data_IF_972207371945
#
_entry.id   IF_972207371945
#
_cell.length_a   1.000
_cell.length_b   1.000
_cell.length_c   1.000
_cell.angle_alpha   90.00
_cell.angle_beta   90.00
_cell.angle_gamma   90.00
#
_symmetry.space_group_name_H-M   'P 1'
#
loop_
_entity.id
_entity.type
_entity.pdbx_description
1 polymer ?
#
# COMPACT_ATOMS: atom_id res chain seq x y z
N UNK A 1 -19.68 19.01 42.44
CA UNK A 1 -19.90 19.32 40.91
C UNK A 1 -19.54 18.24 40.25
N UNK A 2 -20.27 17.51 39.81
CA UNK A 2 -19.56 16.23 38.70
C UNK A 2 -18.30 16.62 37.83
N UNK A 3 -17.51 16.16 37.32
CA UNK A 3 -16.66 16.16 35.89
C UNK A 3 -17.73 14.89 35.48
N UNK A 4 -18.73 14.56 35.19
CA UNK A 4 -18.96 13.61 34.23
C UNK A 4 -18.84 13.41 32.84
N UNK A 5 -18.57 14.30 32.34
CA UNK A 5 -18.20 14.13 30.60
C UNK A 5 -17.61 13.91 30.08
N UNK A 6 -16.05 13.51 30.99
CA UNK A 6 -14.89 13.00 30.25
C UNK A 6 -14.77 11.34 30.50
N UNK A 7 -15.55 10.76 30.57
CA UNK A 7 -15.40 9.70 31.07
C UNK A 7 -16.09 8.09 29.97
N UNK A 8 -16.75 8.48 29.15
CA UNK A 8 -17.28 7.57 27.98
C UNK A 8 -17.00 7.43 26.63
N UNK A 9 -16.45 8.64 26.54
CA UNK A 9 -15.54 9.10 25.09
C UNK A 9 -14.18 7.63 25.53
N UNK A 10 -13.30 8.22 26.61
CA UNK A 10 -12.11 7.75 26.63
C UNK A 10 -12.10 6.41 26.90
N UNK A 11 -13.43 5.74 27.61
CA UNK A 11 -13.22 4.51 28.30
C UNK A 11 -14.04 3.84 26.72
N UNK A 12 -14.53 4.32 25.52
CA UNK A 12 -15.08 4.13 24.06
C UNK A 12 -13.58 3.58 23.35
N UNK A 13 -12.64 4.99 23.68
CA UNK A 13 -11.67 4.81 22.60
C UNK A 13 -10.52 3.41 23.11
N UNK A 14 -10.64 3.78 24.59
CA UNK A 14 -9.60 2.53 25.15
C UNK A 14 -10.39 0.79 24.87
N UNK A 15 -11.38 0.43 24.47
CA UNK A 15 -11.33 -0.89 24.21
C UNK A 15 -11.30 -0.93 22.75
N UNK A 16 -11.35 0.07 22.09
CA UNK A 16 -11.03 -0.01 20.47
C UNK A 16 -9.58 -0.02 20.13
N UNK A 17 -8.97 0.64 20.96
CA UNK A 17 -7.43 0.71 20.73
C UNK A 17 -7.16 -0.93 20.93
N UNK A 18 -7.49 -1.37 22.54
CA UNK A 18 -7.19 -2.81 23.38
C UNK A 18 -7.78 -3.80 22.07
N UNK A 19 -9.07 -3.58 21.21
CA UNK A 19 -9.01 -4.81 20.35
C UNK A 19 -8.37 -4.62 18.88
N UNK A 20 -7.84 -3.56 18.58
CA UNK A 20 -7.21 -3.20 17.33
C UNK A 20 -5.68 -3.64 17.86
N UNK A 21 -5.27 -3.43 18.80
CA UNK A 21 -3.69 -4.24 19.59
C UNK A 21 -3.85 -5.88 19.39
N UNK A 22 -4.95 -6.17 19.97
CA UNK A 22 -4.99 -7.71 19.85
C UNK A 22 -4.96 -8.17 18.63
N UNK A 23 -5.63 -7.75 17.79
CA UNK A 23 -5.72 -7.80 16.42
C UNK A 23 -4.63 -7.91 15.57
N UNK A 24 -3.61 -6.90 16.11
CA UNK A 24 -2.58 -7.04 15.15
C UNK A 24 -1.61 -8.14 15.69
N UNK A 25 -1.45 -8.23 17.09
CA UNK A 25 -1.02 -9.66 18.05
C UNK A 25 -1.50 -10.93 16.79
N UNK A 26 -2.76 -10.95 16.50
CA UNK A 26 -2.90 -12.12 15.94
C UNK A 26 -2.54 -12.19 14.57
N UNK A 27 -2.71 -10.84 13.87
CA UNK A 27 -2.00 -11.21 12.50
C UNK A 27 -0.46 -10.75 12.65
N UNK A 28 0.51 -10.69 13.93
CA UNK A 28 1.80 -11.11 14.11
C UNK A 28 1.73 -12.93 13.83
N UNK A 29 0.98 -13.50 14.71
CA UNK A 29 1.08 -14.88 14.44
C UNK A 29 1.42 -15.49 13.35
N UNK A 30 0.18 -15.06 12.58
CA UNK A 30 0.14 -15.68 11.16
C UNK A 30 1.45 -15.12 9.96
N UNK A 31 1.87 -13.99 10.44
CA UNK A 31 3.29 -13.47 9.83
C UNK A 31 4.12 -14.34 10.13
N UNK A 32 4.28 -14.54 11.62
CA UNK A 32 5.49 -15.52 12.15
C UNK A 32 5.38 -16.88 11.02
N UNK A 33 4.00 -17.65 10.99
CA UNK A 33 4.37 -18.69 10.18
C UNK A 33 4.29 -18.58 9.10
N UNK A 34 3.76 -17.27 8.34
CA UNK A 34 4.30 -17.45 7.07
C UNK A 34 6.07 -17.12 6.98
N UNK A 35 6.71 -16.21 7.73
CA UNK A 35 8.37 -16.35 7.54
C UNK A 35 8.79 -17.63 7.52
N UNK A 36 8.78 -18.48 9.27
CA UNK A 36 9.13 -19.69 9.51
C UNK A 36 9.04 -20.52 8.26
N UNK A 37 8.35 -20.65 7.41
CA UNK A 37 7.67 -21.30 6.48
C UNK A 37 8.22 -20.92 4.43
N UNK A 38 9.10 -19.93 4.83
CA UNK A 38 9.60 -19.62 3.92
C UNK A 38 10.83 -19.84 4.08
N UNK A 39 11.63 -21.26 3.63
CA UNK A 39 12.72 -21.69 3.64
C UNK A 39 13.59 -21.81 2.32
N UNK A 40 14.50 -21.98 2.00
CA UNK A 40 15.13 -21.90 0.68
C UNK A 40 14.78 -23.04 0.54
N UNK A 41 14.66 -22.99 -1.46
CA UNK A 41 14.21 -24.41 -2.13
C UNK A 41 15.24 -25.58 -2.19
N UNK A 42 14.64 -26.62 -2.29
CA UNK A 42 15.67 -27.87 -1.65
C UNK A 42 16.35 -28.34 -0.39
N UNK A 43 15.29 -27.89 0.76
CA UNK A 43 15.89 -28.40 1.84
C UNK A 43 14.91 -29.09 2.65
N UNK A 44 13.86 -29.23 1.28
CA UNK A 44 12.91 -30.08 2.07
C UNK A 44 12.36 -31.54 1.30
N UNK A 45 11.98 -32.67 1.77
CA UNK A 45 11.38 -33.75 0.74
C UNK A 45 10.28 -33.38 0.01
N UNK A 46 9.77 -33.74 -1.14
CA UNK A 46 8.48 -33.28 -2.04
C UNK A 46 7.48 -33.42 -1.36
N UNK A 47 7.12 -33.88 -0.21
CA UNK A 47 5.85 -34.61 0.19
C UNK A 47 5.86 -33.20 1.92
N UNK A 48 7.10 -32.60 2.01
CA UNK A 48 7.17 -31.99 3.24
C UNK A 48 6.91 -30.27 2.60
N UNK A 49 7.41 -30.63 1.01
CA UNK A 49 7.40 -29.07 0.53
C UNK A 49 5.58 -28.87 0.12
N UNK A 50 5.43 -30.05 -0.17
CA UNK A 50 3.49 -29.58 -0.88
C UNK A 50 2.87 -29.24 0.66
N UNK A 51 3.19 -30.01 1.91
CA UNK A 51 2.62 -29.64 3.07
C UNK A 51 3.09 -27.87 3.78
N UNK A 52 3.87 -27.93 3.45
CA UNK A 52 4.63 -26.68 3.88
C UNK A 52 4.02 -25.09 2.73
N UNK A 53 3.68 -25.62 1.63
CA UNK A 53 2.88 -24.57 0.80
C UNK A 53 1.31 -24.77 0.88
N UNK A 54 0.75 -25.94 1.36
CA UNK A 54 -0.82 -25.58 1.49
C UNK A 54 -0.82 -24.68 3.30
N UNK A 55 0.20 -25.31 4.09
CA UNK A 55 0.27 -24.26 5.44
C UNK A 55 0.36 -22.69 5.01
N UNK A 56 1.21 -22.32 3.98
CA UNK A 56 1.78 -20.91 3.82
C UNK A 56 0.47 -20.75 3.28
N UNK A 57 -0.17 -21.18 2.29
CA UNK A 57 -1.58 -20.98 1.73
C UNK A 57 -2.35 -20.10 2.72
N UNK A 58 -2.68 -21.08 3.49
CA UNK A 58 -3.62 -21.34 3.95
C UNK A 58 -3.22 -19.86 5.55
N UNK A 59 -1.72 -19.57 6.04
CA UNK A 59 -1.25 -18.50 6.89
C UNK A 59 -1.58 -17.36 5.84
N UNK A 60 -1.75 -17.34 4.48
CA UNK A 60 -1.37 -15.88 3.54
C UNK A 60 -3.06 -15.89 3.47
N UNK A 61 -4.09 -16.72 3.75
CA UNK A 61 -4.91 -16.28 3.19
C UNK A 61 -5.87 -15.43 4.30
N UNK A 62 -5.56 -16.58 5.96
CA UNK A 62 -5.56 -15.70 7.20
C UNK A 62 -5.18 -14.28 7.54
N UNK A 63 -4.15 -14.00 6.88
CA UNK A 63 -3.30 -12.69 7.02
C UNK A 63 -4.33 -11.47 6.27
N UNK A 64 -4.63 -12.04 4.72
CA UNK A 64 -5.57 -11.14 3.91
C UNK A 64 -6.60 -10.97 4.78
N UNK A 65 -7.32 -12.25 5.35
CA UNK A 65 -8.65 -12.00 6.32
C UNK A 65 -8.88 -10.71 6.92
N UNK A 66 -7.66 -11.09 7.84
CA UNK A 66 -7.74 -10.20 8.73
C UNK A 66 -7.50 -8.54 8.83
N UNK A 67 -6.35 -8.86 7.74
CA UNK A 67 -6.09 -7.29 7.41
C UNK A 67 -7.47 -6.33 6.79
N UNK A 68 -8.39 -7.21 6.30
CA UNK A 68 -9.34 -6.84 5.65
C UNK A 68 -9.33 -5.96 4.35
N UNK A 69 -8.15 -6.48 3.63
CA UNK A 69 -7.81 -6.28 2.24
C UNK A 69 -9.44 -6.68 1.42
N UNK A 70 -9.96 -5.62 0.95
CA UNK A 70 -11.09 -5.62 -0.05
C UNK A 70 -10.47 -5.71 -1.25
N UNK A 71 -10.76 -6.78 -2.26
CA UNK A 71 -10.62 -6.97 -3.66
C UNK A 71 -11.26 -6.54 -4.16
N UNK A 72 -12.66 -6.29 -3.50
CA UNK A 72 -13.64 -5.55 -4.57
C UNK A 72 -13.16 -4.25 -4.84
N UNK A 73 -13.26 -4.01 -6.23
CA UNK A 73 -13.33 -2.97 -6.20
C UNK A 73 -14.47 -1.26 -5.75
N UNK A 74 -14.22 -1.18 -4.75
CA UNK A 74 -15.30 -0.30 -3.78
C UNK A 74 -15.82 0.98 -5.35
N UNK A 75 -16.83 0.86 -5.78
CA UNK A 75 -17.07 2.04 -6.92
C UNK A 75 -16.54 2.60 -6.71
N UNK A 76 -15.31 3.15 -7.13
CA UNK A 76 -14.49 4.69 -7.32
C UNK A 76 -15.15 5.27 -8.48
N UNK A 77 -16.04 6.27 -7.68
CA UNK A 77 -16.64 7.45 -8.48
C UNK A 77 -15.90 8.06 -9.60
N UNK A 78 -15.75 8.35 -10.66
CA UNK A 78 -14.46 8.39 -11.77
C UNK A 78 -13.89 9.71 -10.65
N UNK A 79 -12.90 10.48 -11.93
CA UNK A 79 -11.67 11.32 -10.94
C UNK A 79 -12.11 12.40 -11.10
N UNK A 80 -13.32 12.81 -11.62
CA UNK A 80 -13.78 14.05 -11.60
C UNK A 80 -15.61 14.10 -11.51
N UNK A 81 -15.97 13.41 -10.81
CA UNK A 81 -17.49 13.10 -10.60
C UNK A 81 -17.95 14.00 -9.30
N UNK A 82 -17.40 14.93 -8.83
CA UNK A 82 -17.60 15.46 -8.05
C UNK A 82 -18.88 15.25 -6.54
N UNK A 83 -18.99 14.24 -6.89
CA UNK A 83 -19.33 13.27 -5.29
C UNK A 83 -18.91 12.64 -5.03
N UNK A 84 -18.17 12.81 -3.84
CA UNK A 84 -17.21 12.36 -3.33
C UNK A 84 -17.16 12.28 -1.88
N UNK A 85 -18.27 12.14 -0.64
CA UNK A 85 -18.72 12.68 0.77
C UNK A 85 -18.66 11.54 1.80
N UNK A 86 -18.63 10.13 1.15
CA UNK A 86 -17.46 9.68 2.13
C UNK A 86 -16.71 8.18 1.49
N UNK A 87 -15.52 8.39 1.21
CA UNK A 87 -14.42 7.40 0.56
C UNK A 87 -14.11 6.32 1.96
N UNK A 88 -14.52 6.12 2.80
CA UNK A 88 -14.30 5.25 4.23
C UNK A 88 -15.11 4.15 3.43
N UNK A 89 -14.46 2.88 2.87
CA UNK A 89 -15.25 1.90 3.35
C UNK A 89 -14.67 1.54 4.62
N UNK A 90 -15.60 0.37 5.11
CA UNK A 90 -14.98 -0.13 6.74
C UNK A 90 -13.82 -0.67 7.04
N UNK A 91 -13.24 -1.09 6.10
CA UNK A 91 -12.11 -1.82 5.80
C UNK A 91 -10.94 -0.73 5.83
N UNK A 92 -11.49 -0.06 4.62
CA UNK A 92 -10.38 0.97 4.37
C UNK A 92 -9.92 1.82 5.97
N UNK A 93 -11.05 2.52 6.41
CA UNK A 93 -10.97 2.57 8.19
C UNK A 93 -9.95 2.41 8.68
N UNK A 94 -10.30 0.50 8.74
CA UNK A 94 -9.46 -0.39 9.85
C UNK A 94 -8.33 -1.04 9.86
N UNK A 95 -7.81 -0.70 7.97
CA UNK A 95 -6.57 -0.96 7.90
C UNK A 95 -5.81 0.61 8.07
N UNK A 96 -6.15 1.70 8.16
CA UNK A 96 -6.01 2.92 8.62
C UNK A 96 -5.26 3.27 9.93
N UNK A 97 -6.62 2.42 10.86
CA UNK A 97 -6.73 2.37 11.85
C UNK A 97 -5.43 1.50 12.29
N UNK A 98 -4.76 0.16 11.87
CA UNK A 98 -3.39 -0.63 12.25
C UNK A 98 -2.58 0.13 11.47
N UNK A 99 -2.23 0.82 10.66
CA UNK A 99 -1.26 1.82 10.08
C UNK A 99 -0.80 2.83 11.36
N UNK A 100 -2.02 3.86 12.02
CA UNK A 100 -1.60 4.40 12.66
C UNK A 100 -0.92 3.53 13.85
N UNK A 101 -0.90 2.54 13.96
CA UNK A 101 0.09 2.39 15.18
C UNK A 101 1.18 1.70 14.47
N UNK A 102 2.69 2.13 15.54
CA UNK A 102 3.62 1.80 15.16
C UNK A 102 4.15 0.19 14.87
N UNK A 103 3.48 -0.79 15.18
CA UNK A 103 3.66 -1.65 15.42
C UNK A 103 2.53 -2.47 14.55
N UNK A 104 1.31 -1.83 13.64
CA UNK A 104 1.12 -2.23 12.50
C UNK A 104 1.58 -1.70 11.49
N UNK A 105 2.11 -0.71 11.42
CA UNK A 105 2.56 -0.33 10.28
C UNK A 105 4.26 -1.45 9.93
N UNK A 106 5.15 -1.97 11.36
CA UNK A 106 5.63 -3.24 11.21
C UNK A 106 5.34 -4.14 10.68
N UNK A 107 4.61 -4.84 11.56
CA UNK A 107 3.39 -5.58 10.53
C UNK A 107 2.91 -5.76 9.22
N UNK A 108 2.36 -4.53 8.71
CA UNK A 108 2.20 -4.77 7.15
C UNK A 108 3.48 -4.36 6.31
N UNK A 109 4.26 -3.80 6.61
CA UNK A 109 5.77 -3.63 5.66
C UNK A 109 6.25 -4.80 6.01
N UNK A 110 6.39 -5.79 6.68
CA UNK A 110 6.92 -7.47 7.07
C UNK A 110 5.67 -8.35 5.96
N UNK A 111 4.79 -8.45 6.22
CA UNK A 111 3.48 -8.98 5.07
C UNK A 111 3.57 -9.02 3.88
N UNK A 112 4.37 -7.44 3.42
CA UNK A 112 3.73 -7.00 2.01
C UNK A 112 4.41 -8.03 0.95
N UNK A 113 5.92 -8.97 1.17
CA UNK A 113 6.35 -9.35 0.67
C UNK A 113 5.99 -11.15 0.46
N UNK A 114 5.04 -10.87 1.25
CA UNK A 114 4.15 -12.48 1.37
C UNK A 114 3.44 -12.03 0.65
N UNK A 115 2.49 -11.25 0.54
CA UNK A 115 1.31 -11.11 -0.05
C UNK A 115 1.30 -11.78 -1.53
N UNK A 116 0.15 -11.89 -2.34
CA UNK A 116 0.28 -11.94 -4.13
C UNK A 116 0.16 -10.39 -4.27
N UNK A 117 0.43 -10.78 -5.46
CA UNK A 117 0.85 -8.93 -6.37
C UNK A 117 -0.18 -8.36 -5.80
N UNK A 118 -1.60 -8.93 -6.33
CA UNK A 118 -3.07 -8.44 -7.12
C UNK A 118 -3.15 -7.31 -5.00
N UNK A 119 -2.93 -8.64 -4.20
CA UNK A 119 -3.52 -8.04 -3.05
C UNK A 119 -2.56 -6.99 -2.44
N UNK A 120 -1.35 -7.16 -2.33
CA UNK A 120 0.15 -6.03 -1.96
C UNK A 120 -0.56 -4.84 -3.27
N UNK A 121 -1.33 -5.24 -4.44
CA UNK A 121 -1.77 -3.50 -5.36
C UNK A 121 -2.84 -2.98 -4.04
N UNK A 122 -3.78 -3.92 -3.67
CA UNK A 122 -4.93 -3.14 -3.57
C UNK A 122 -4.77 -2.53 -1.98
N UNK A 123 -3.52 -3.42 -1.03
CA UNK A 123 -3.57 -2.95 -0.28
C UNK A 123 -2.91 -1.57 -0.30
N UNK A 124 -1.58 -1.29 -1.48
CA UNK A 124 -0.88 -0.06 -1.47
C UNK A 124 -2.01 1.37 -1.85
N UNK A 125 -2.68 0.59 -2.89
CA UNK A 125 -4.12 1.75 -3.38
C UNK A 125 -5.05 2.12 -2.21
N UNK A 126 -5.07 1.73 -1.21
CA UNK A 126 -5.77 1.69 -0.11
C UNK A 126 -5.31 2.70 0.75
N UNK A 127 -3.80 2.55 1.34
CA UNK A 127 -2.62 3.38 1.40
C UNK A 127 -3.02 4.67 1.00
N UNK A 128 -3.00 4.90 -0.57
CA UNK A 128 -2.94 6.26 -1.55
C UNK A 128 -4.55 6.74 -1.42
N UNK A 129 -5.43 5.85 -1.58
CA UNK A 129 -6.72 7.01 -1.59
C UNK A 129 -6.59 7.57 -0.32
N UNK A 130 -6.44 6.96 1.00
CA UNK A 130 -6.42 7.70 2.41
C UNK A 130 -4.50 8.56 2.54
N UNK A 131 -4.05 9.17 1.19
CA UNK A 131 -2.36 9.42 1.41
C UNK A 131 -2.04 10.17 2.69
N UNK A 132 -3.38 10.93 2.70
CA UNK A 132 -3.40 12.62 4.10
C UNK A 132 -2.83 11.56 5.58
N UNK A 133 -3.96 10.60 5.83
CA UNK A 133 -3.97 9.63 7.09
C UNK A 133 -2.54 8.89 7.24
N UNK A 134 -2.35 8.28 5.95
CA UNK A 134 -0.85 7.59 6.18
C UNK A 134 0.33 8.42 5.98
N UNK A 135 0.02 9.66 5.62
CA UNK A 135 1.61 10.49 5.73
C UNK A 135 1.31 11.02 6.99
N UNK A 136 0.43 11.30 7.74
CA UNK A 136 0.09 11.88 9.10
C UNK A 136 0.46 10.69 10.60
N UNK A 137 0.28 9.14 10.19
CA UNK A 137 1.14 8.04 10.51
C UNK A 137 2.11 7.54 10.44
N UNK A 138 2.84 8.04 9.31
CA UNK A 138 4.20 7.85 8.70
C UNK A 138 4.95 9.07 9.62
N UNK A 139 4.53 10.18 9.60
CA UNK A 139 5.49 11.34 10.48
C UNK A 139 5.49 11.16 12.01
N UNK A 140 4.42 10.83 12.29
CA UNK A 140 4.79 10.46 13.56
C UNK A 140 5.37 9.12 14.00
N UNK A 141 6.05 8.65 13.22
CA UNK A 141 6.56 7.01 13.58
C UNK A 141 8.32 7.29 12.73
N UNK A 142 9.12 8.22 13.86
CA UNK A 142 10.16 7.87 13.68
C UNK A 142 11.26 7.79 12.00
N UNK A 143 10.43 6.03 12.22
CA UNK A 143 10.89 5.44 11.00
C UNK A 143 9.60 5.07 10.23
N UNK A 144 10.10 5.31 8.69
CA UNK A 144 9.28 4.87 7.47
C UNK A 144 9.11 3.41 7.11
N UNK A 145 9.02 2.51 7.91
CA UNK A 145 9.89 1.08 6.87
C UNK A 145 8.71 0.75 6.46
N UNK A 146 7.42 1.42 6.25
CA UNK A 146 6.58 0.76 5.22
C UNK A 146 6.69 1.31 4.53
N UNK A 147 6.93 2.09 4.34
CA UNK A 147 6.65 3.30 3.30
C UNK A 147 8.39 3.05 2.12
N UNK A 148 9.45 2.69 2.89
CA UNK A 148 10.53 1.90 1.92
C UNK A 148 9.93 0.33 1.76
N UNK A 149 9.00 0.10 2.15
CA UNK A 149 8.61 -1.48 1.34
C UNK A 149 7.85 -1.44 0.22
N UNK A 150 7.02 -0.12 0.49
CA UNK A 150 6.00 0.18 -0.52
C UNK A 150 6.72 0.76 -1.88
N UNK A 151 7.80 1.65 -1.60
CA UNK A 151 9.13 2.09 -2.65
C UNK A 151 9.46 0.97 -3.52
N UNK A 152 9.67 -0.06 -2.77
CA UNK A 152 11.07 -1.63 -3.20
C UNK A 152 9.59 -2.28 -3.96
N UNK A 153 8.56 -2.36 -3.46
CA UNK A 153 7.52 -3.16 -4.25
C UNK A 153 7.21 -2.79 -5.82
N UNK A 154 6.58 -1.39 -5.79
CA UNK A 154 6.89 -0.42 -7.09
C UNK A 154 7.77 -0.49 -7.83
N UNK A 155 9.31 -0.34 -7.25
CA UNK A 155 10.26 -0.28 -8.16
C UNK A 155 10.46 -1.55 -8.94
N UNK A 156 10.17 -2.97 -8.17
CA UNK A 156 10.51 -4.08 -8.57
C UNK A 156 9.71 -4.63 -9.36
N UNK A 157 8.18 -4.09 -9.05
CA UNK A 157 7.17 -5.75 -9.33
C UNK A 157 5.74 -4.93 -10.25
N UNK A 158 5.58 -3.89 -10.06
CA UNK A 158 4.63 -3.19 -10.73
C UNK A 158 4.55 -2.75 -12.20
N UNK A 159 3.69 -2.75 -12.96
CA UNK A 159 3.69 -2.40 -14.09
C UNK A 159 2.74 -0.79 -14.79
N UNK A 160 3.50 -0.66 -15.11
CA UNK A 160 2.69 1.09 -15.78
C UNK A 160 1.38 1.34 -15.68
N UNK A 161 0.27 0.04 -16.12
CA UNK A 161 -1.23 0.76 -15.52
C UNK A 161 -1.48 0.84 -14.00
N UNK A 162 -0.17 0.42 -13.21
CA UNK A 162 -0.67 0.37 -11.72
C UNK A 162 -0.26 1.82 -11.57
N UNK A 163 1.24 2.24 -11.97
CA UNK A 163 1.45 3.81 -11.88
C UNK A 163 0.73 4.59 -12.64
N UNK A 164 -0.18 4.50 -13.51
CA UNK A 164 -1.00 5.32 -13.61
C UNK A 164 -2.37 5.59 -12.85
N UNK A 165 -3.22 4.43 -12.60
CA UNK A 165 -3.68 4.49 -11.23
C UNK A 165 -3.86 4.64 -10.12
N UNK A 166 -2.23 4.60 -9.83
CA UNK A 166 -1.74 5.41 -8.33
C UNK A 166 -1.85 7.10 -8.45
N UNK A 167 -1.23 7.25 -9.54
CA UNK A 167 -1.32 8.61 -10.07
C UNK A 167 -3.03 9.82 -9.84
N UNK A 168 -3.30 8.41 -10.49
CA UNK A 168 -4.80 9.23 -10.93
C UNK A 168 -5.52 9.32 -9.54
N UNK A 169 -5.44 8.28 -8.67
CA UNK A 169 -5.82 8.43 -7.04
C UNK A 169 -5.07 9.65 -6.57
N UNK A 170 -3.85 9.73 -6.53
CA UNK A 170 -3.39 10.75 -5.95
C UNK A 170 -4.22 12.47 -6.17
N UNK A 171 -4.31 12.11 -7.56
CA UNK A 171 -4.85 13.38 -8.35
C UNK A 171 -5.91 13.68 -7.93
N UNK A 172 -6.91 12.65 -7.71
CA UNK A 172 -8.48 12.90 -7.08
C UNK A 172 -8.65 13.23 -6.25
N UNK A 173 -7.90 12.99 -5.29
CA UNK A 173 -8.36 13.05 -3.96
C UNK A 173 -8.81 14.47 -3.12
N UNK A 174 -10.02 14.20 -2.93
CA UNK A 174 -10.78 15.43 -3.18
C UNK A 174 -10.77 16.45 -1.97
N UNK A 175 -9.47 16.34 -1.05
CA UNK A 175 -10.35 17.18 0.39
C UNK A 175 -8.37 17.34 0.70
N UNK A 176 -7.48 17.32 -0.59
CA UNK A 176 -6.32 17.91 -0.66
C UNK A 176 -5.43 17.49 0.49
N UNK A 177 -4.27 16.35 0.77
CA UNK A 177 -3.38 16.40 0.90
C UNK A 177 -2.18 17.12 -0.44
N UNK A 178 -2.09 18.71 -0.03
CA UNK A 178 -2.03 19.31 -1.43
C UNK A 178 -0.79 18.63 -2.17
N UNK A 179 -0.28 18.70 -3.63
CA UNK A 179 0.51 17.76 -4.01
C UNK A 179 1.36 18.19 -3.38
N UNK A 180 1.97 19.16 -2.27
CA UNK A 180 3.37 19.39 -2.24
C UNK A 180 3.46 19.24 -0.19
N UNK A 181 2.97 18.11 -0.08
CA UNK A 181 2.79 17.65 1.02
C UNK A 181 2.98 16.28 0.97
N UNK A 182 2.42 15.39 -0.11
CA UNK A 182 2.45 14.37 -0.83
C UNK A 182 3.80 14.34 -1.17
N UNK A 183 4.57 15.48 -2.11
CA UNK A 183 6.29 15.45 -2.68
C UNK A 183 6.89 15.94 -1.95
N UNK A 184 6.63 16.79 -0.15
CA UNK A 184 7.50 16.99 0.80
C UNK A 184 7.44 15.75 1.33
N UNK A 185 7.02 14.54 1.57
CA UNK A 185 6.84 13.82 2.34
C UNK A 185 7.87 12.50 1.50
N UNK A 186 9.09 12.65 2.41
CA UNK A 186 10.18 11.35 2.27
C UNK A 186 10.23 10.01 2.61
N UNK A 187 9.70 9.11 1.70
CA UNK A 187 10.08 7.33 2.03
C UNK A 187 10.77 7.08 2.61
N UNK A 188 12.26 7.76 1.67
CA UNK A 188 13.60 7.59 2.39
C UNK A 188 14.63 9.01 2.28
N UNK A 189 15.24 8.92 2.70
CA UNK A 189 16.56 10.30 2.85
C UNK A 189 16.07 11.14 1.72
N UNK A 190 16.11 10.73 0.36
CA UNK A 190 15.92 11.68 -0.47
C UNK A 190 15.32 11.42 -1.85
N UNK A 191 14.21 10.63 -1.39
CA UNK A 191 13.31 10.01 -2.54
C UNK A 191 11.66 10.28 -2.24
N UNK A 192 10.93 10.91 -2.47
CA UNK A 192 9.91 10.97 -2.48
C UNK A 192 8.78 10.01 -3.16
N UNK A 193 7.50 9.74 -2.43
CA UNK A 193 6.92 8.67 -3.08
C UNK A 193 6.32 9.35 -4.89
N UNK A 194 6.05 10.46 -5.40
CA UNK A 194 5.87 10.28 -6.39
C UNK A 194 7.16 10.69 -7.39
N UNK A 195 8.19 10.88 -6.76
CA UNK A 195 9.42 10.69 -7.75
C UNK A 195 9.82 9.36 -7.92
N UNK A 196 9.29 8.52 -7.09
CA UNK A 196 9.77 6.62 -6.77
C UNK A 196 8.51 6.48 -8.08
N UNK A 197 7.30 6.81 -8.17
CA UNK A 197 6.55 6.17 -9.21
C UNK A 197 6.89 6.83 -10.48
N UNK A 198 7.45 8.38 -10.19
CA UNK A 198 7.95 8.64 -12.14
C UNK A 198 9.34 8.25 -12.65
N UNK A 199 10.35 7.71 -11.44
CA UNK A 199 11.32 7.05 -11.79
C UNK A 199 10.68 5.83 -12.57
N UNK A 200 9.87 5.23 -11.58
CA UNK A 200 9.63 3.44 -12.54
C UNK A 200 9.55 3.48 -13.62
N UNK A 201 7.94 4.39 -14.21
CA UNK A 201 7.53 5.06 -15.41
C UNK A 201 8.72 5.16 -16.24
N UNK A 202 9.42 5.96 -16.10
CA UNK A 202 10.98 6.48 -17.16
C UNK A 202 11.39 4.98 -17.14
N UNK A 203 11.96 4.02 -15.82
CA UNK A 203 12.50 3.32 -16.34
C UNK A 203 11.66 2.25 -17.11
N UNK A 204 10.32 1.89 -17.09
CA UNK A 204 9.66 1.20 -17.82
C UNK A 204 9.60 1.58 -19.37
N UNK A 205 9.84 2.87 -19.44
CA UNK A 205 10.12 3.49 -21.02
C UNK A 205 11.09 3.13 -21.74
N UNK A 206 12.47 3.17 -21.11
CA UNK A 206 13.38 3.40 -21.44
C UNK A 206 13.67 1.59 -22.10
N UNK A 207 13.43 0.53 -20.80
CA UNK A 207 13.43 -1.06 -20.61
C UNK A 207 12.56 -1.26 -21.84
N UNK A 208 11.64 -0.04 -22.26
CA UNK A 208 11.04 -0.79 -24.29
C UNK A 208 11.66 0.06 -25.47
N UNK A 209 12.50 1.06 -25.51
CA UNK A 209 13.03 2.06 -26.14
C UNK A 209 14.56 1.06 -26.18
N UNK A 210 15.52 0.99 -25.10
CA UNK A 210 16.32 0.21 -25.42
C UNK A 210 16.80 -1.04 -24.32
N UNK A 211 16.36 -1.87 -24.49
CA UNK A 211 16.40 -3.33 -23.67
C UNK A 211 17.98 -3.33 -24.22
N UNK A 212 18.27 -3.63 -22.23
CA UNK A 212 19.71 -4.30 -22.00
C UNK A 212 20.23 -5.27 -22.81
N UNK A 213 21.44 -5.16 -23.00
CA UNK A 213 21.86 -6.28 -23.50
C UNK A 213 22.23 -7.42 -22.90
N UNK A 214 21.53 -8.58 -23.63
CA UNK A 214 21.10 -9.94 -22.96
C UNK A 214 19.86 -10.13 -22.03
N UNK A 215 18.43 -9.39 -21.84
CA UNK A 215 17.58 -9.09 -21.29
C UNK A 215 15.99 -9.98 -22.38
N UNK A 216 15.74 -10.11 -22.00
CA UNK A 216 13.70 -10.17 -22.90
C UNK A 216 13.82 -8.91 -22.55
N UNK A 217 13.20 -8.25 -23.59
CA UNK A 217 12.20 -7.46 -23.82
C UNK A 217 11.18 -7.36 -23.11
N UNK A 218 10.90 -6.11 -21.99
CA UNK A 218 9.56 -6.77 -21.33
C UNK A 218 8.86 -6.16 -22.39
N UNK A 219 6.95 -6.91 -22.27
CA UNK A 219 6.20 -6.58 -23.31
C UNK A 219 5.93 -4.74 -23.06
N UNK A 220 5.63 -4.53 -24.26
CA UNK A 220 5.33 -2.66 -24.85
C UNK A 220 4.26 -2.60 -23.31
N UNK A 221 3.85 -1.56 -22.73
CA UNK A 221 2.42 -1.32 -22.52
C UNK A 221 1.54 -0.30 -23.35
N UNK A 222 0.58 -0.50 -23.53
CA UNK A 222 -0.39 -0.64 -24.86
C UNK A 222 -0.24 1.26 -24.68
N UNK A 223 -0.40 2.12 -26.00
CA UNK A 223 -0.56 3.19 -26.40
C UNK A 223 -1.38 3.98 -25.90
N UNK A 224 -2.51 3.86 -25.33
CA UNK A 224 -3.66 4.02 -24.04
C UNK A 224 -3.00 4.06 -22.94
N UNK A 225 -2.63 3.42 -22.54
CA UNK A 225 -1.78 3.44 -21.13
C UNK A 225 -0.55 4.65 -21.24
N UNK A 226 0.16 4.87 -22.14
CA UNK A 226 0.87 6.17 -22.02
C UNK A 226 0.62 6.86 -22.99
N UNK A 227 -0.57 7.11 -23.08
CA UNK A 227 -1.35 7.99 -23.50
C UNK A 227 -2.11 9.09 -22.32
N UNK A 228 -2.71 8.08 -21.42
CA UNK A 228 -3.22 8.26 -20.09
C UNK A 228 -2.12 8.92 -19.40
N UNK A 229 -0.84 8.21 -19.05
CA UNK A 229 0.74 8.57 -17.93
C UNK A 229 1.26 9.75 -18.76
N UNK A 230 0.89 10.06 -19.68
CA UNK A 230 1.72 11.45 -20.01
C UNK A 230 0.56 12.67 -19.52
N UNK A 231 -1.01 12.42 -19.83
CA UNK A 231 -1.71 13.49 -19.41
C UNK A 231 -2.09 13.83 -17.89
N UNK A 232 -1.36 12.12 -16.84
CA UNK A 232 -1.55 12.54 -15.87
C UNK A 232 -0.21 13.20 -15.26
N UNK A 233 0.76 13.30 -15.83
CA UNK A 233 2.06 13.66 -15.94
C UNK A 233 1.96 15.32 -16.00
N UNK A 234 1.14 15.69 -17.58
CA UNK A 234 1.79 17.10 -17.72
C UNK A 234 0.85 17.73 -16.89
N UNK A 235 -0.83 17.47 -15.82
CA UNK A 235 -1.26 17.69 -14.60
C UNK A 235 -0.32 17.91 -13.77
N UNK A 236 0.32 17.01 -13.37
CA UNK A 236 1.94 17.11 -12.31
C UNK A 236 2.34 18.09 -12.76
N UNK A 237 3.37 18.21 -13.47
CA UNK A 237 3.96 19.38 -14.05
C UNK A 237 3.43 20.70 -14.10
N UNK A 238 1.91 20.97 -13.89
CA UNK A 238 1.38 22.34 -13.99
C UNK A 238 0.61 23.31 -12.64
N UNK A 239 1.19 21.56 -12.15
CA UNK A 239 0.53 21.81 -10.54
C UNK A 239 1.91 22.08 -9.34
N UNK A 240 3.12 21.95 -10.33
CA UNK A 240 4.29 22.04 -9.80
C UNK A 240 5.12 23.46 -9.87
N UNK A 241 4.46 24.17 -10.82
CA UNK A 241 5.71 25.54 -11.31
C UNK A 241 4.26 26.30 -10.85
#
# INVERSE_FOLDING_TARGET
MAKEGETEGERRGGFRERGLALAIEDMFCELMVLEDLTLPKGMLTEGQEKKNHEKKEEAMKELVRLLRIDQSPSQSAPPFSGKFSKFWSDSDKYLMDIVAMRKGQRLVSRALPHLPLNTAAHLIFTLFRNVVVFLDSCEASSESVLADSVNRLIIQHFPLQFINHSLGILLASPNHAPLHRIRAFKFSQNTSFLDCLLARAHYLQSATTQPPPGGSVPPPAPASVWAEFRKLHAVLGNVVN
#
